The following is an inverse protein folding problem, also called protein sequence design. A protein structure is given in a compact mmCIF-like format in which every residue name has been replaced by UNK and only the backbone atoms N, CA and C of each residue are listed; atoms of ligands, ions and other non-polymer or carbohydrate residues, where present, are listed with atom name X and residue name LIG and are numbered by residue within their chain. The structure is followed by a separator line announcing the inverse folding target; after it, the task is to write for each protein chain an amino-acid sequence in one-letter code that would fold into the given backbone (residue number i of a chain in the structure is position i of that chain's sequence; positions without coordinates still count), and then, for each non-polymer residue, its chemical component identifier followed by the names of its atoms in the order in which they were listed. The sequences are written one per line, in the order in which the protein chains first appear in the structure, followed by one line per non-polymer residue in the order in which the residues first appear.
data_IF_648736967196
#
_entry.id   IF_648736967196
#
_cell.length_a   1.000
_cell.length_b   1.000
_cell.length_c   1.000
_cell.angle_alpha   90.00
_cell.angle_beta   90.00
_cell.angle_gamma   90.00
#
_symmetry.space_group_name_H-M   'P 1'
#
loop_
_entity.id
_entity.type
_entity.pdbx_description
1 polymer ?
#
# COMPACT_ATOMS: atom_id res chain seq x y z
N UNK A 1 0.39 -14.76 -30.41
CA UNK A 1 0.51 -14.18 -29.07
C UNK A 1 -0.62 -14.29 -28.73
N UNK A 2 -0.99 -15.13 -27.56
CA UNK A 2 -2.20 -14.70 -26.81
C UNK A 2 -2.51 -14.04 -26.46
N UNK A 3 -3.70 -13.20 -26.22
CA UNK A 3 -3.63 -11.72 -25.44
C UNK A 3 -3.24 -11.38 -24.33
N UNK A 4 -3.19 -13.28 -23.06
CA UNK A 4 -2.18 -12.65 -22.11
C UNK A 4 -0.63 -12.34 -22.50
N UNK A 5 -0.14 -12.86 -22.96
CA UNK A 5 1.48 -12.68 -23.71
C UNK A 5 1.60 -11.14 -23.84
N UNK A 6 0.57 -10.63 -24.46
CA UNK A 6 0.54 -8.93 -24.99
C UNK A 6 0.45 -8.19 -24.00
N UNK A 7 -0.30 -8.67 -22.51
CA UNK A 7 -0.54 -8.10 -21.56
C UNK A 7 0.08 -8.11 -20.71
N UNK A 8 1.04 -8.68 -20.55
CA UNK A 8 2.17 -9.11 -19.63
C UNK A 8 3.38 -8.42 -20.42
N UNK A 9 3.48 -8.70 -21.56
CA UNK A 9 4.66 -7.31 -22.03
C UNK A 9 4.75 -6.13 -21.86
N UNK A 10 3.14 -5.68 -22.01
CA UNK A 10 2.84 -3.99 -21.90
C UNK A 10 3.25 -3.70 -20.27
N UNK A 11 2.69 -5.01 -19.27
CA UNK A 11 2.88 -4.91 -18.47
C UNK A 11 4.76 -4.73 -17.90
N UNK A 12 5.55 -5.46 -18.26
CA UNK A 12 6.97 -5.66 -18.12
C UNK A 12 7.30 -4.15 -18.84
N UNK A 13 7.19 -3.40 -19.86
CA UNK A 13 7.08 -2.55 -20.30
C UNK A 13 6.82 -1.22 -19.73
N UNK A 14 5.71 -1.16 -19.08
CA UNK A 14 5.12 -0.29 -18.13
C UNK A 14 5.79 -0.19 -16.63
N UNK A 15 6.13 -1.42 -16.69
CA UNK A 15 7.15 -0.94 -14.98
C UNK A 15 8.60 -1.25 -15.10
N UNK A 16 9.21 -1.23 -16.49
CA UNK A 16 10.34 -1.24 -16.58
C UNK A 16 11.22 0.45 -16.12
N UNK A 17 12.14 0.26 -16.41
CA UNK A 17 13.37 1.37 -16.21
C UNK A 17 12.38 3.14 -15.96
N UNK A 18 11.75 3.05 -17.36
CA UNK A 18 10.98 4.71 -17.23
C UNK A 18 10.21 4.61 -16.13
N UNK A 19 9.40 3.70 -15.86
CA UNK A 19 7.85 4.21 -14.51
C UNK A 19 8.78 4.03 -13.24
N UNK A 20 9.93 3.36 -13.18
CA UNK A 20 10.84 3.50 -12.21
C UNK A 20 11.70 4.96 -11.96
N UNK A 21 12.79 5.39 -13.21
CA UNK A 21 13.38 6.55 -13.20
C UNK A 21 12.23 7.42 -12.61
N UNK A 22 10.60 7.57 -12.88
CA UNK A 22 9.62 8.40 -13.00
C UNK A 22 9.19 8.37 -11.51
N UNK A 23 9.21 7.78 -10.82
CA UNK A 23 8.82 7.44 -9.52
C UNK A 23 9.63 7.69 -8.62
N UNK A 24 11.09 7.43 -8.80
CA UNK A 24 11.95 7.07 -7.89
C UNK A 24 12.39 9.31 -7.64
N UNK A 25 12.71 9.31 -9.09
CA UNK A 25 12.69 10.42 -9.22
C UNK A 25 11.69 11.77 -8.87
N UNK A 26 10.37 11.44 -9.06
CA UNK A 26 9.67 12.20 -7.97
C UNK A 26 9.67 12.03 -6.68
N UNK A 27 9.73 11.03 -6.06
CA UNK A 27 10.18 10.84 -4.76
C UNK A 27 11.69 11.86 -4.23
N UNK A 28 12.69 11.59 -5.00
CA UNK A 28 13.73 12.06 -4.97
C UNK A 28 13.56 14.14 -4.91
N UNK A 29 12.80 14.10 -6.54
CA UNK A 29 12.20 15.73 -5.81
C UNK A 29 11.68 16.21 -5.12
N UNK A 30 10.35 15.27 -4.86
CA UNK A 30 9.52 15.82 -4.00
C UNK A 30 10.16 16.20 -2.20
N UNK A 31 11.00 15.19 -1.92
CA UNK A 31 12.34 15.14 -1.00
C UNK A 31 13.20 16.54 -0.72
N UNK A 32 13.72 16.67 -1.67
CA UNK A 32 14.39 18.19 -2.01
C UNK A 32 13.53 19.13 -2.37
N UNK A 33 12.39 19.26 -2.47
CA UNK A 33 11.57 20.36 -2.28
C UNK A 33 11.11 20.83 -1.59
N UNK A 34 10.97 19.64 -0.38
CA UNK A 34 10.74 19.77 0.90
C UNK A 34 11.24 19.56 1.94
N UNK A 35 12.42 19.77 1.88
CA UNK A 35 13.99 19.84 2.72
C UNK A 35 13.80 18.68 3.20
N UNK A 36 13.51 17.60 2.76
CA UNK A 36 13.44 16.32 3.97
C UNK A 36 12.22 16.23 4.81
N UNK A 37 10.97 16.86 4.56
CA UNK A 37 9.94 16.50 4.92
C UNK A 37 9.88 14.87 5.90
N UNK A 38 10.58 14.49 5.82
CA UNK A 38 10.48 12.77 6.62
C UNK A 38 11.28 12.87 8.14
N UNK A 39 11.61 14.09 7.81
CA UNK A 39 12.67 14.55 9.64
C UNK A 39 11.29 15.16 10.63
N UNK A 40 10.20 14.99 10.15
CA UNK A 40 8.80 15.64 10.97
C UNK A 40 8.15 14.52 11.24
N UNK A 41 8.33 13.23 10.75
CA UNK A 41 7.84 12.21 11.23
C UNK A 41 6.97 12.40 13.12
N UNK A 42 8.16 12.47 13.53
CA UNK A 42 7.34 12.19 14.99
C UNK A 42 6.10 13.62 15.32
N UNK A 43 6.76 14.52 14.83
CA UNK A 43 5.62 15.58 14.38
C UNK A 43 4.28 15.18 13.89
N UNK A 44 4.48 14.51 13.14
CA UNK A 44 3.91 14.12 12.14
C UNK A 44 2.37 13.01 12.70
N UNK A 45 3.32 11.76 13.16
CA UNK A 45 2.76 11.13 14.42
C UNK A 45 1.88 11.46 15.11
N UNK A 46 2.83 12.53 16.13
CA UNK A 46 1.52 13.24 17.20
C UNK A 46 0.20 13.99 16.69
N UNK A 47 0.11 14.50 15.71
CA UNK A 47 -0.35 14.96 14.95
C UNK A 47 -1.77 14.54 14.31
N UNK A 48 -1.37 13.04 13.89
CA UNK A 48 -2.55 12.26 13.33
C UNK A 48 -3.57 11.35 14.53
N UNK A 49 -3.09 11.86 15.76
CA UNK A 49 -3.62 11.51 17.15
C UNK A 49 -4.13 12.88 18.05
N UNK A 50 -4.01 13.98 17.20
CA UNK A 50 -4.59 15.12 17.78
C UNK A 50 -5.21 15.93 17.38
N UNK A 51 -6.77 16.00 17.70
CA UNK A 51 -7.88 16.55 17.16
C UNK A 51 -7.42 18.12 16.94
N UNK A 52 -7.96 19.01 15.39
CA UNK A 52 -7.95 19.93 14.98
C UNK A 52 -9.32 20.85 15.26
N UNK A 53 -9.36 21.10 16.25
CA UNK A 53 -11.08 21.50 16.69
C UNK A 53 -11.58 23.60 16.17
N UNK A 54 -12.62 22.54 15.41
CA UNK A 54 -13.36 23.59 14.72
C UNK A 54 -13.13 23.75 13.66
N UNK A 55 -12.33 23.31 12.85
CA UNK A 55 -11.82 22.64 11.69
C UNK A 55 -13.28 22.36 10.69
N UNK A 56 -13.21 22.53 9.87
CA UNK A 56 -14.42 22.05 8.73
C UNK A 56 -13.94 21.13 7.74
N UNK A 57 -14.25 19.77 7.86
CA UNK A 57 -14.43 18.38 6.81
C UNK A 57 -15.41 17.76 7.28
N UNK A 58 -15.57 16.35 6.49
CA UNK A 58 -16.67 15.47 6.54
C UNK A 58 -16.21 14.53 7.86
N UNK A 59 -14.85 14.18 7.98
CA UNK A 59 -14.22 13.52 8.75
C UNK A 59 -12.93 13.94 9.73
N UNK A 60 -12.94 12.94 10.92
CA UNK A 60 -12.07 13.46 11.78
C UNK A 60 -10.52 13.66 10.78
N UNK A 61 -9.49 13.88 11.23
CA UNK A 61 -7.80 13.79 10.48
C UNK A 61 -7.52 12.57 11.07
N UNK A 62 -7.74 11.55 12.20
CA UNK A 62 -7.49 10.63 11.99
C UNK A 62 -8.48 9.28 11.41
N UNK A 63 -9.51 9.82 11.30
CA UNK A 63 -10.48 8.84 10.48
C UNK A 63 -10.07 8.86 8.92
N UNK A 64 -9.49 10.47 8.54
CA UNK A 64 -8.90 10.51 6.82
C UNK A 64 -8.12 9.72 6.57
N UNK A 65 -6.65 9.78 7.55
CA UNK A 65 -5.68 9.06 7.78
C UNK A 65 -5.84 7.17 8.20
N UNK A 66 -6.68 6.75 8.55
CA UNK A 66 -7.09 5.55 8.72
C UNK A 66 -7.57 4.99 7.53
N UNK A 67 -9.23 5.79 6.75
CA UNK A 67 -9.50 5.07 5.83
C UNK A 67 -8.53 5.54 4.47
N UNK A 68 -7.11 5.98 4.61
CA UNK A 68 -6.22 6.11 3.68
C UNK A 68 -4.70 5.07 3.89
N UNK A 69 -5.07 4.40 5.29
CA UNK A 69 -4.08 3.42 5.52
C UNK A 69 -4.92 2.35 4.83
N UNK A 70 -6.13 2.09 5.70
CA UNK A 70 -6.99 1.16 5.51
C UNK A 70 -7.43 0.90 3.67
N UNK A 71 -7.00 1.48 2.98
CA UNK A 71 -7.60 1.29 1.71
C UNK A 71 -5.80 0.91 0.72
N UNK A 72 -4.54 1.36 2.03
CA UNK A 72 -3.12 0.91 1.45
C UNK A 72 -2.79 -0.24 2.30
N UNK A 73 -3.21 -1.07 3.18
CA UNK A 73 -2.42 -2.17 4.04
C UNK A 73 -3.85 -3.31 3.77
N UNK A 74 -3.43 -3.61 1.98
CA UNK A 74 -4.35 -4.57 1.47
C UNK A 74 -3.13 -5.98 1.19
N UNK A 75 -3.67 -6.65 0.48
CA UNK A 75 -2.83 -8.41 0.12
C UNK A 75 -1.07 -7.24 -0.46
N UNK A 76 -0.85 -6.15 -0.66
CA UNK A 76 0.21 -5.90 -0.96
C UNK A 76 1.19 -5.46 -0.07
N UNK A 77 0.98 -5.63 1.18
CA UNK A 77 1.67 -5.84 2.47
C UNK A 77 2.25 -6.99 2.91
N UNK A 78 1.39 -8.16 2.31
CA UNK A 78 2.24 -9.65 2.69
C UNK A 78 2.16 -10.57 1.50
N UNK A 79 1.08 -10.62 0.36
CA UNK A 79 1.43 -11.30 -0.92
C UNK A 79 2.58 -10.57 -1.88
N UNK A 80 2.12 -9.12 -1.75
CA UNK A 80 3.20 -8.51 -2.68
C UNK A 80 4.57 -8.29 -2.48
N UNK A 81 5.05 -8.42 -0.84
CA UNK A 81 6.40 -8.52 0.04
C UNK A 81 7.02 -9.82 -0.58
N UNK A 82 5.83 -10.77 -0.33
CA UNK A 82 6.67 -12.13 -1.14
C UNK A 82 6.78 -12.55 -2.26
N UNK A 83 5.85 -11.70 -3.37
CA UNK A 83 6.14 -11.57 -4.76
C UNK A 83 7.66 -10.51 -4.82
N UNK A 84 7.95 -9.81 -4.05
CA UNK A 84 9.00 -8.95 -4.00
C UNK A 84 10.53 -9.95 -3.60
N UNK A 85 9.98 -10.40 -2.56
CA UNK A 85 11.30 -11.38 -2.62
C UNK A 85 11.47 -12.49 -3.70
N UNK A 86 10.39 -13.12 -3.63
CA UNK A 86 10.60 -14.54 -4.78
C UNK A 86 10.89 -13.92 -6.05
N UNK A 87 10.37 -12.80 -7.07
CA UNK A 87 11.00 -11.91 -8.19
C UNK A 87 12.25 -11.60 -8.34
N UNK A 88 12.24 -10.63 -7.10
CA UNK A 88 13.59 -9.67 -6.85
C UNK A 88 14.31 -10.26 -6.13
N UNK A 89 14.36 -11.03 -5.31
CA UNK A 89 15.35 -11.39 -4.19
C UNK A 89 15.12 -10.81 -3.09
N UNK A 90 16.17 -10.92 -2.00
CA UNK A 90 15.77 -10.52 -0.99
C UNK A 90 16.48 -8.84 -0.89
N UNK A 91 17.24 -8.56 -1.68
CA UNK A 91 17.31 -7.53 -2.53
C UNK A 91 16.20 -6.20 -2.67
N UNK A 92 15.14 -6.84 -3.22
CA UNK A 92 14.13 -6.13 -3.20
C UNK A 92 13.52 -5.16 -2.21
N UNK A 93 13.57 -6.07 -0.86
CA UNK A 93 13.32 -5.56 0.48
C UNK A 93 13.97 -4.07 0.72
N UNK A 94 15.40 -3.75 0.31
CA UNK A 94 15.82 -2.79 0.54
C UNK A 94 15.47 -1.51 -0.16
N UNK A 95 14.93 -1.57 -1.70
CA UNK A 95 14.53 -1.06 -2.62
C UNK A 95 13.15 -0.55 -2.44
N UNK A 96 12.54 -1.44 -1.63
CA UNK A 96 10.86 -1.42 -1.50
C UNK A 96 10.78 -0.27 -0.13
N UNK A 97 11.56 -0.43 0.55
CA UNK A 97 11.83 0.08 1.98
C UNK A 97 12.38 1.47 1.90
N UNK A 98 13.15 1.50 0.58
CA UNK A 98 13.49 2.89 0.15
C UNK A 98 12.46 3.54 -0.14
N UNK A 99 11.25 3.31 -1.29
CA UNK A 99 10.24 4.15 -1.39
C UNK A 99 9.26 4.00 -0.72
N UNK A 100 9.18 3.62 0.35
CA UNK A 100 8.44 3.69 1.79
C UNK A 100 9.02 5.41 2.21
N UNK A 101 9.97 5.59 2.86
CA UNK A 101 10.79 6.48 3.32
C UNK A 101 10.69 7.59 2.43
N UNK A 102 11.07 7.64 0.76
CA UNK A 102 10.97 8.47 -0.09
C UNK A 102 9.79 9.35 -0.12
N UNK A 103 8.72 7.92 -0.68
CA UNK A 103 7.11 8.59 -1.23
C UNK A 103 6.43 8.63 -0.03
N UNK A 104 7.08 9.28 2.01
CA UNK A 104 6.45 9.93 2.11
C UNK A 104 6.33 11.85 1.87
N UNK A 105 7.32 11.97 1.14
CA UNK A 105 7.52 13.41 0.90
C UNK A 105 6.77 13.89 -0.43
N UNK A 106 6.05 12.46 -1.17
CA UNK A 106 5.36 12.75 -2.51
C UNK A 106 4.12 12.48 -1.87
N UNK A 107 3.58 11.91 -0.72
CA UNK A 107 2.24 11.62 -0.03
C UNK A 107 2.12 12.97 0.98
N UNK A 108 3.23 13.98 1.37
CA UNK A 108 2.99 14.83 1.68
C UNK A 108 2.45 16.15 0.60
N UNK A 109 2.93 15.76 -0.43
CA UNK A 109 3.04 16.82 -1.38
C UNK A 109 1.66 16.72 -2.41
N UNK A 110 1.35 15.31 -2.68
CA UNK A 110 0.08 15.17 -2.47
C UNK A 110 -1.09 15.87 -2.26
N UNK A 111 -1.17 15.49 -0.65
CA UNK A 111 -2.01 15.64 0.44
C UNK A 111 -2.46 17.31 0.41
N UNK A 112 -1.14 18.02 0.18
CA UNK A 112 -1.36 19.65 0.01
C UNK A 112 -1.58 20.13 -0.49
N UNK A 113 -1.46 19.62 -2.06
CA UNK A 113 -1.86 19.97 -2.58
C UNK A 113 -3.35 20.14 -2.70
N UNK A 114 -4.04 19.21 -3.06
CA UNK A 114 -5.51 18.57 -2.42
C UNK A 114 -6.37 18.94 -1.32
N UNK A 115 -5.44 19.24 -0.11
CA UNK A 115 -6.21 20.11 0.55
C UNK A 115 -6.06 21.53 0.57
N UNK A 116 -4.90 22.36 -0.30
CA UNK A 116 -5.42 23.64 -0.69
C UNK A 116 -6.12 23.91 -1.88
N UNK A 117 -6.60 22.89 -2.83
CA UNK A 117 -7.65 23.43 -4.04
C UNK A 117 -8.77 22.46 -4.17
N UNK A 118 -8.93 22.09 -2.70
CA UNK A 118 -10.34 21.38 -2.12
C UNK A 118 -11.73 22.70 -2.50
N UNK A 119 -12.33 21.67 -2.95
CA UNK A 119 -13.90 22.21 -2.98
C UNK A 119 -15.12 21.81 -2.49
N UNK A 120 -16.13 22.53 -2.38
CA UNK A 120 -17.33 22.05 -2.02
C UNK A 120 -18.39 21.88 -2.47
N UNK A 121 -18.56 20.25 -2.49
CA UNK A 121 -20.17 20.52 -3.31
C UNK A 121 -21.49 20.65 -3.34
N UNK A 122 -22.09 20.58 -4.19
CA UNK A 122 -23.62 21.40 -3.76
C UNK A 122 -24.27 20.67 -2.50
N UNK A 123 -23.90 19.78 -1.61
CA UNK A 123 -24.26 18.99 -0.73
C UNK A 123 -23.50 19.89 0.50
N UNK A 124 -22.61 20.44 0.34
CA UNK A 124 -21.63 21.04 1.21
C UNK A 124 -20.07 19.81 1.55
N UNK A 125 -20.39 18.69 1.53
CA UNK A 125 -18.87 17.93 1.33
C UNK A 125 -17.77 18.41 0.63
N UNK A 126 -16.77 18.25 1.67
CA UNK A 126 -15.60 18.71 1.13
C UNK A 126 -14.75 17.71 -0.02
N UNK A 127 -14.61 18.26 -1.43
CA UNK A 127 -14.03 17.55 -2.28
C UNK A 127 -12.74 18.17 -2.88
N UNK A 128 -11.76 16.75 -3.05
CA UNK A 128 -10.56 17.83 -3.56
C UNK A 128 -10.14 15.99 -4.23
N UNK A 129 -8.61 16.19 -4.74
CA UNK A 129 -7.90 14.83 -5.28
C UNK A 129 -7.37 16.04 -6.39
N UNK A 130 -6.35 14.98 -7.47
CA UNK A 130 -5.50 15.30 -8.58
C UNK A 130 -6.55 16.66 -9.76
N UNK A 131 -7.82 15.65 -9.85
CA UNK A 131 -8.86 16.37 -10.81
C UNK A 131 -8.90 17.80 -10.39
N UNK A 132 -9.21 17.93 -9.47
CA UNK A 132 -9.32 19.42 -8.45
C UNK A 132 -8.37 20.35 -8.70
N UNK A 133 -7.42 19.54 -7.93
CA UNK A 133 -6.10 20.60 -8.26
C UNK A 133 -5.43 20.87 -9.67
N UNK A 134 -5.80 20.18 -10.77
CA UNK A 134 -5.40 20.89 -12.21
C UNK A 134 -6.49 21.92 -12.40
N UNK A 135 -7.88 21.38 -12.22
CA UNK A 135 -8.83 22.71 -12.30
C UNK A 135 -8.74 24.19 -11.75
N UNK A 136 -8.71 23.82 -10.35
CA UNK A 136 -8.67 25.11 -9.77
C UNK A 136 -6.72 25.66 -9.80
N UNK A 137 -6.12 25.17 -10.12
CA UNK A 137 -4.91 25.55 -9.87
C UNK A 137 -4.64 26.49 -11.39
N UNK A 138 -4.97 25.85 -12.02
CA UNK A 138 -5.03 26.77 -13.48
C UNK A 138 -6.19 27.53 -14.20
N UNK A 139 -7.35 27.31 -13.19
CA UNK A 139 -8.36 28.41 -13.53
C UNK A 139 -7.83 30.09 -13.53
N UNK A 140 -8.35 30.55 -14.63
CA UNK A 140 -7.93 32.03 -15.23
C UNK A 140 -8.73 33.08 -14.20
N UNK A 141 -8.64 34.18 -14.35
CA UNK A 141 -9.16 35.04 -13.62
C UNK A 141 -10.97 35.22 -14.33
N UNK A 142 -10.78 35.19 -15.60
CA UNK A 142 -12.36 34.94 -16.14
C UNK A 142 -13.41 33.70 -15.40
N UNK A 143 -12.49 33.00 -14.85
CA UNK A 143 -13.55 31.97 -14.44
C UNK A 143 -13.15 30.37 -15.28
N UNK A 144 -12.49 30.89 -16.31
CA UNK A 144 -12.14 29.86 -17.84
C UNK A 144 -11.40 28.32 -16.80
N UNK A 145 -11.20 27.50 -17.60
CA UNK A 145 -10.24 26.29 -17.38
C UNK A 145 -9.59 26.00 -19.12
N UNK A 146 -8.21 26.20 -18.73
CA UNK A 146 -7.75 25.52 -19.86
C UNK A 146 -8.22 24.11 -20.42
N UNK A 147 -8.30 23.99 -21.51
CA UNK A 147 -8.87 22.24 -22.04
C UNK A 147 -7.65 21.13 -21.98
N UNK A 148 -6.46 21.98 -21.71
CA UNK A 148 -5.21 20.67 -21.39
C UNK A 148 -5.33 20.37 -19.72
N UNK A 149 -5.91 21.33 -19.09
CA UNK A 149 -5.87 20.51 -17.24
C UNK A 149 -7.49 20.38 -17.48
N UNK A 150 -8.43 20.45 -17.77
CA UNK A 150 -9.51 19.78 -18.02
C UNK A 150 -9.36 18.87 -18.47
N UNK A 151 -8.96 18.27 -19.03
CA UNK A 151 -8.54 17.08 -19.93
C UNK A 151 -7.45 15.72 -18.95
N UNK A 152 -6.54 16.85 -18.26
CA UNK A 152 -6.00 15.96 -16.90
C UNK A 152 -6.54 15.85 -15.97
N UNK A 153 -7.32 16.69 -15.48
CA UNK A 153 -8.31 16.42 -14.40
C UNK A 153 -9.80 15.15 -14.79
N UNK A 154 -9.51 15.22 -15.89
CA UNK A 154 -11.21 13.98 -16.45
C UNK A 154 -9.97 12.42 -16.57
N UNK A 155 -8.96 12.87 -17.65
CA UNK A 155 -7.88 11.66 -17.51
C UNK A 155 -7.46 11.15 -16.42
N UNK A 156 -7.10 11.78 -15.19
CA UNK A 156 -6.54 11.11 -13.60
C UNK A 156 -8.37 10.32 -13.13
N UNK A 157 -9.25 11.17 -13.38
CA UNK A 157 -10.46 10.27 -12.87
C UNK A 157 -10.97 9.12 -13.62
N UNK A 158 -10.86 9.20 -14.57
CA UNK A 158 -11.44 8.33 -15.25
C UNK A 158 -10.25 6.68 -14.81
N UNK A 159 -8.79 7.17 -14.59
CA UNK A 159 -7.71 6.07 -14.43
C UNK A 159 -7.99 5.21 -13.24
N UNK A 160 -8.52 6.79 -12.00
CA UNK A 160 -8.96 6.27 -10.77
C UNK A 160 -10.02 5.33 -10.86
N UNK A 161 -11.25 5.61 -11.45
CA UNK A 161 -12.28 4.93 -11.40
C UNK A 161 -12.43 3.17 -11.85
N UNK A 162 -11.14 3.42 -12.93
CA UNK A 162 -10.88 1.99 -13.07
C UNK A 162 -9.56 1.12 -12.88
N UNK A 163 -8.90 1.74 -11.97
CA UNK A 163 -8.00 1.41 -10.72
C UNK A 163 -8.89 0.84 -9.79
N UNK A 164 -10.14 1.17 -9.28
CA UNK A 164 -10.98 0.57 -7.93
C UNK A 164 -10.96 -0.74 -8.79
N UNK A 165 -11.50 -1.17 -9.46
CA UNK A 165 -12.18 -2.54 -9.97
C UNK A 165 -10.83 -3.60 -10.14
N UNK A 166 -9.93 -3.09 -10.32
CA UNK A 166 -8.46 -4.16 -10.19
C UNK A 166 -7.99 -4.37 -9.03
N UNK A 167 -7.41 -3.04 -8.49
CA UNK A 167 -6.70 -2.88 -7.26
C UNK A 167 -7.59 -3.45 -6.08
N UNK A 168 -8.28 -2.37 -6.08
CA UNK A 168 -9.56 -2.03 -4.85
C UNK A 168 -10.48 -2.91 -4.43
N UNK A 169 -10.84 -4.02 -5.84
CA UNK A 169 -11.54 -4.95 -5.16
C UNK A 169 -11.49 -6.49 -5.61
N UNK A 170 -11.10 -6.06 -7.20
CA UNK A 170 -10.79 -7.81 -7.76
C UNK A 170 -9.60 -8.44 -7.12
N UNK A 171 -8.55 -7.95 -6.84
CA UNK A 171 -7.17 -8.55 -6.41
C UNK A 171 -7.23 -9.30 -4.85
N UNK A 172 -7.95 -7.81 -4.15
CA UNK A 172 -8.25 -8.07 -2.84
C UNK A 172 -9.44 -9.48 -2.51
N UNK A 173 -10.42 -9.25 -3.17
CA UNK A 173 -11.51 -10.48 -2.94
C UNK A 173 -11.02 -11.92 -3.72
N UNK A 174 -10.00 -11.53 -4.75
CA UNK A 174 -9.19 -13.17 -5.23
C UNK A 174 -8.27 -13.55 -4.10
N UNK A 175 -7.73 -12.69 -3.36
CA UNK A 175 -6.76 -13.51 -2.24
C UNK A 175 -7.91 -13.76 -1.06
N UNK A 176 -8.97 -13.19 -0.77
CA UNK A 176 -9.74 -13.51 0.70
C UNK A 176 -10.47 -14.94 -0.14
N UNK A 177 -11.01 -15.12 -1.23
CA UNK A 177 -11.56 -16.14 -1.30
C UNK A 177 -10.50 -17.32 -1.45
N UNK A 178 -9.32 -16.96 -2.16
CA UNK A 178 -8.15 -17.98 -2.10
C UNK A 178 -7.66 -18.81 -0.99
N UNK A 179 -7.58 -17.71 -0.07
CA UNK A 179 -7.13 -18.33 1.39
C UNK A 179 -8.47 -19.09 2.23
N UNK A 180 -10.21 -18.57 1.90
CA UNK A 180 -11.04 -19.25 2.58
C UNK A 180 -11.02 -20.77 2.05
N UNK A 181 -10.86 -20.70 0.70
CA UNK A 181 -11.15 -21.94 -0.09
C UNK A 181 -10.02 -22.96 0.69
N UNK A 182 -8.47 -22.12 0.59
CA UNK A 182 -7.41 -23.40 0.90
C UNK A 182 -7.52 -23.70 2.43
N UNK A 183 -8.12 -23.21 3.55
CA UNK A 183 -8.18 -23.35 5.05
C UNK A 183 -9.55 -24.01 5.46
N UNK A 184 -10.45 -23.51 4.67
CA UNK A 184 -11.88 -24.27 4.97
C UNK A 184 -12.51 -24.74 3.85
N UNK A 185 -12.17 -24.80 2.95
CA UNK A 185 -12.75 -25.71 1.75
C UNK A 185 -14.03 -25.00 1.06
N UNK A 186 -14.48 -23.74 1.27
CA UNK A 186 -15.53 -22.49 0.64
C UNK A 186 -15.58 -22.29 -0.46
N UNK A 187 -16.36 -22.75 -1.26
CA UNK A 187 -16.42 -22.49 -2.89
C UNK A 187 -16.63 -20.28 -2.42
N UNK A 188 -15.57 -20.28 -3.72
CA UNK A 188 -15.17 -18.53 -3.95
C UNK A 188 -16.02 -17.85 -4.06
N UNK A 189 -17.33 -18.10 -5.11
CA UNK A 189 -18.54 -17.34 -4.55
C UNK A 189 -19.42 -16.98 -3.84
N UNK A 190 -19.54 -18.30 -2.74
CA UNK A 190 -19.72 -17.67 -1.78
C UNK A 190 -19.41 -16.50 -0.56
N UNK A 191 -17.84 -16.92 -0.71
CA UNK A 191 -17.09 -15.96 0.11
C UNK A 191 -16.68 -14.33 -0.46
N UNK A 192 -16.93 -13.80 -1.87
CA UNK A 192 -17.23 -13.44 -2.29
C UNK A 192 -18.58 -12.85 -2.62
N UNK A 193 -19.74 -13.64 -2.35
CA UNK A 193 -21.03 -12.70 -2.02
C UNK A 193 -21.39 -12.20 -0.86
N UNK A 194 -20.73 -12.88 0.41
CA UNK A 194 -20.47 -12.62 1.48
C UNK A 194 -19.75 -11.20 2.13
N UNK A 195 -18.20 -11.03 1.02
CA UNK A 195 -17.35 -9.87 1.11
C UNK A 195 -18.28 -8.57 0.32
N UNK A 196 -19.02 -9.24 -0.79
CA UNK A 196 -19.89 -8.32 -1.12
C UNK A 196 -21.23 -7.65 -0.32
N UNK A 197 -21.17 -8.07 0.15
CA UNK A 197 -22.95 -8.14 0.90
C UNK A 197 -22.19 -7.15 1.77
N UNK A 198 -21.62 -7.21 2.39
CA UNK A 198 -20.94 -6.63 4.07
C UNK A 198 -19.95 -5.24 3.67
N UNK A 199 -19.48 -5.15 2.44
CA UNK A 199 -19.13 -4.14 2.19
C UNK A 199 -20.26 -3.05 1.37
N UNK A 200 -21.04 -3.42 0.95
CA UNK A 200 -22.60 -3.04 0.51
C UNK A 200 -23.06 -2.31 1.91
N UNK A 201 -23.33 -3.01 2.95
CA UNK A 201 -23.85 -2.74 4.25
C UNK A 201 -23.12 -1.67 4.50
N UNK A 202 -21.81 -1.53 4.32
CA UNK A 202 -20.97 -0.52 4.99
C UNK A 202 -21.16 1.01 4.08
N UNK A 203 -20.83 0.85 2.44
CA UNK A 203 -20.98 1.53 1.92
C UNK A 203 -22.37 2.84 1.72
N UNK A 204 -23.29 1.86 2.35
CA UNK A 204 -24.70 2.46 2.49
C UNK A 204 -25.08 3.46 3.54
N UNK A 205 -23.79 3.40 4.82
CA UNK A 205 -23.87 4.14 5.85
C UNK A 205 -22.92 5.24 5.09
N UNK A 206 -22.52 5.53 4.14
CA UNK A 206 -21.67 6.71 3.53
C UNK A 206 -20.36 7.07 4.07
N UNK A 207 -20.02 8.08 4.08
CA UNK A 207 -18.60 8.61 4.05
C UNK A 207 -18.14 8.16 5.54
N UNK A 208 -18.85 8.95 6.41
CA UNK A 208 -18.58 8.81 7.93
C UNK A 208 -18.81 7.69 8.48
N UNK A 209 -19.52 6.83 8.09
CA UNK A 209 -19.50 5.21 8.62
C UNK A 209 -18.21 4.55 7.76
N UNK A 210 -18.00 4.57 6.59
CA UNK A 210 -16.34 3.79 6.72
C UNK A 210 -14.95 4.52 7.27
N UNK A 211 -15.16 6.26 7.68
CA UNK A 211 -14.29 6.06 8.40
C UNK A 211 -14.20 5.58 9.52
N UNK A 212 -15.36 5.61 10.70
CA UNK A 212 -15.14 5.19 11.68
C UNK A 212 -14.92 3.62 11.78
N UNK A 213 -15.20 2.83 10.79
CA UNK A 213 -15.16 1.80 10.97
C UNK A 213 -13.27 1.52 10.63
N UNK A 214 -12.73 2.15 9.39
CA UNK A 214 -11.58 2.12 9.85
C UNK A 214 -10.60 2.55 10.96
N UNK A 215 -11.20 3.73 10.95
CA UNK A 215 -10.47 4.46 12.67
C UNK A 215 -10.21 2.99 13.66
N UNK A 216 -11.06 2.33 13.38
CA UNK A 216 -11.24 1.21 14.49
C UNK A 216 -10.50 -0.21 14.13
N UNK A 217 -10.52 -0.42 12.91
CA UNK A 217 -10.29 -1.80 12.04
C UNK A 217 -8.43 -1.43 12.40
N UNK A 218 -7.94 -0.13 11.41
CA UNK A 218 -6.74 -0.19 11.34
C UNK A 218 -5.86 -0.26 12.06
N UNK A 219 -6.14 0.15 13.30
CA UNK A 219 -4.89 0.22 14.63
C UNK A 219 -5.30 -1.29 15.40
N UNK A 220 -6.17 -1.72 14.94
CA UNK A 220 -6.17 -3.31 15.60
C UNK A 220 -5.46 -4.68 14.90
N UNK A 221 -6.00 -4.41 13.79
CA UNK A 221 -5.32 -5.19 12.54
C UNK A 221 -4.04 -5.29 12.56
N UNK A 222 -3.20 -3.84 12.43
CA UNK A 222 -2.04 -3.78 12.31
C UNK A 222 -1.12 -4.34 13.31
N UNK A 223 -1.62 -3.85 14.72
CA UNK A 223 -1.15 -4.25 15.82
C UNK A 223 -1.02 -6.12 15.84
N UNK A 224 -2.31 -6.43 15.79
CA UNK A 224 -2.59 -7.91 15.42
C UNK A 224 -1.43 -8.34 14.50
N UNK A 225 -1.80 -8.33 13.95
CA UNK A 225 -0.02 -8.52 12.27
C UNK A 225 1.01 -8.50 13.05
N UNK A 226 2.02 -7.09 13.49
CA UNK A 226 2.92 -7.11 13.99
C UNK A 226 3.25 -7.87 15.02
N UNK A 227 2.23 -8.36 15.97
CA UNK A 227 2.56 -9.24 16.97
C UNK A 227 2.67 -10.61 17.22
N UNK A 228 1.44 -10.59 15.70
CA UNK A 228 2.12 -11.99 15.28
C UNK A 228 3.36 -12.08 14.65
N UNK A 229 3.98 -11.05 13.25
CA UNK A 229 5.18 -11.51 12.80
C UNK A 229 6.04 -11.83 13.91
N UNK A 230 6.14 -10.82 15.04
CA UNK A 230 7.03 -10.39 16.29
C UNK A 230 7.23 -11.64 17.26
N UNK A 231 5.77 -12.66 17.18
CA UNK A 231 6.49 -14.12 17.65
C UNK A 231 7.09 -15.09 16.49
N UNK A 232 6.78 -15.05 15.20
CA UNK A 232 7.21 -16.03 14.17
C UNK A 232 9.10 -15.22 13.99
N UNK A 233 9.22 -13.56 14.21
CA UNK A 233 10.70 -13.04 14.39
C UNK A 233 11.20 -13.74 15.84
N UNK A 234 10.96 -14.36 16.70
CA UNK A 234 11.63 -14.34 18.10
C UNK A 234 11.25 -16.13 17.46
N UNK A 235 10.87 -16.52 16.69
CA UNK A 235 11.08 -18.50 16.57
C UNK A 235 12.46 -18.46 15.76
N UNK A 236 12.78 -17.75 14.84
CA UNK A 236 13.53 -17.45 13.68
C UNK A 236 14.46 -16.09 14.36
N UNK A 237 15.05 -16.02 15.40
CA UNK A 237 15.81 -15.11 16.17
C UNK A 237 17.06 -15.29 15.55
N UNK A 238 17.73 -16.32 15.74
CA UNK A 238 19.14 -16.59 15.24
C UNK A 238 19.51 -16.01 13.56
N UNK A 239 18.49 -16.12 12.60
CA UNK A 239 18.39 -16.05 11.89
C UNK A 239 18.07 -14.61 11.14
N UNK A 240 18.23 -13.71 12.30
CA UNK A 240 17.62 -12.20 12.15
C UNK A 240 18.60 -11.13 11.47
N UNK A 241 20.15 -11.42 11.83
CA UNK A 241 21.40 -11.21 11.43
C UNK A 241 21.40 -11.29 10.47
N UNK A 242 21.83 -12.95 9.82
CA UNK A 242 21.87 -12.85 8.36
C UNK A 242 20.99 -12.63 7.56
N UNK A 243 19.35 -12.21 7.81
CA UNK A 243 18.02 -11.66 7.27
C UNK A 243 18.53 -10.20 6.32
N UNK A 244 19.43 -9.22 7.56
CA UNK A 244 19.98 -8.10 7.11
C UNK A 244 21.05 -8.12 6.33
N UNK A 245 21.57 -8.91 6.48
CA UNK A 245 23.08 -9.47 5.73
C UNK A 245 22.34 -9.69 4.19
N UNK A 246 21.63 -10.69 4.01
CA UNK A 246 20.93 -11.19 3.09
C UNK A 246 20.50 -9.70 2.01
N UNK A 247 19.34 -9.35 3.08
CA UNK A 247 18.85 -7.86 2.08
C UNK A 247 19.72 -6.91 1.70
N UNK A 248 21.04 -6.08 2.35
CA UNK A 248 21.56 -5.13 1.55
C UNK A 248 22.64 -6.12 0.86
N UNK A 249 22.79 -7.34 0.98
CA UNK A 249 24.41 -8.03 0.20
C UNK A 249 23.74 -8.00 -1.14
N UNK A 250 22.29 -8.76 -1.28
CA UNK A 250 21.22 -8.86 -2.60
C UNK A 250 20.66 -7.49 -3.58
N UNK A 251 20.90 -6.71 -2.65
CA UNK A 251 20.29 -4.80 -2.97
C UNK A 251 21.45 -4.65 -3.82
N UNK A 252 22.68 -4.92 -3.66
CA UNK A 252 23.68 -4.52 -4.49
C UNK A 252 24.70 -5.17 -5.32
N UNK A 253 24.78 -6.47 -5.10
CA UNK A 253 25.19 -7.37 -5.55
C UNK A 253 24.61 -8.77 -6.35
N UNK A 254 24.69 -9.10 -7.42
CA UNK A 254 24.22 -9.94 -7.90
C UNK A 254 24.81 -11.73 -7.32
N UNK A 255 23.68 -11.80 -6.81
CA UNK A 255 23.52 -12.96 -5.87
C UNK A 255 22.37 -13.77 -5.94
N UNK A 256 22.46 -15.59 -5.82
CA UNK A 256 22.22 -16.61 -6.08
C UNK A 256 21.93 -16.83 -4.03
N UNK A 257 20.02 -16.45 -3.76
CA UNK A 257 20.11 -16.91 -2.69
C UNK A 257 19.09 -18.21 -2.32
N UNK A 258 19.25 -18.73 -0.97
CA UNK A 258 18.27 -19.61 -1.13
C UNK A 258 18.20 -21.21 -1.71
N UNK A 259 19.37 -21.66 -2.45
CA UNK A 259 20.07 -22.56 -2.93
C UNK A 259 19.84 -22.52 -4.47
N UNK A 260 19.98 -21.30 -5.14
CA UNK A 260 19.40 -21.10 -6.29
C UNK A 260 18.13 -20.30 -6.79
N UNK A 261 16.74 -20.87 -5.88
CA UNK A 261 15.87 -21.00 -5.99
C UNK A 261 15.48 -19.25 -6.30
N UNK A 262 16.52 -18.48 -5.76
CA UNK A 262 16.01 -16.75 -5.94
C UNK A 262 17.35 -16.24 -6.25
N UNK A 263 17.23 -15.28 -7.14
CA UNK A 263 18.30 -14.90 -7.81
C UNK A 263 17.57 -13.76 -8.85
N UNK A 264 18.51 -12.87 -8.14
CA UNK A 264 17.99 -11.42 -9.57
C UNK A 264 19.38 -10.52 -9.58
N UNK A 265 19.71 -10.15 -10.74
CA UNK A 265 20.78 -8.98 -10.69
C UNK A 265 19.69 -7.72 -10.38
N UNK A 266 20.45 -6.78 -9.82
CA UNK A 266 20.51 -5.25 -8.80
C UNK A 266 19.15 -4.47 -9.37
N UNK A 267 19.00 -4.35 -11.21
CA UNK A 267 17.92 -3.93 -11.65
C UNK A 267 16.64 -4.55 -11.92
N UNK A 268 16.60 -5.95 -11.29
CA UNK A 268 15.44 -6.86 -11.29
C UNK A 268 15.04 -6.55 -9.60
N UNK A 269 15.79 -6.68 -8.97
CA UNK A 269 15.33 -6.44 -7.19
C UNK A 269 15.33 -4.66 -7.39
N UNK A 270 16.02 -4.04 -7.64
CA UNK A 270 14.94 -2.64 -7.66
C UNK A 270 13.48 -2.82 -8.32
N UNK A 271 14.04 -3.64 -9.37
CA UNK A 271 12.37 -3.26 -10.11
C UNK A 271 11.37 -3.84 -9.49
N UNK A 272 11.12 -4.67 -8.72
CA UNK A 272 10.18 -5.52 -8.20
C UNK A 272 10.20 -4.82 -6.88
N UNK A 273 11.08 -4.53 -5.83
CA UNK A 273 11.21 -3.73 -5.18
C UNK A 273 10.65 -2.32 -4.95
N UNK A 274 10.38 -1.50 -5.51
CA UNK A 274 10.07 -0.16 -6.48
C UNK A 274 8.46 -0.39 -6.55
N UNK A 275 8.04 -1.41 -7.69
CA UNK A 275 6.70 -1.42 -7.89
C UNK A 275 5.95 -2.17 -6.69
N UNK A 276 6.05 -2.87 -5.74
CA UNK A 276 5.68 -3.37 -4.71
C UNK A 276 5.73 -2.63 -3.86
N UNK A 277 7.05 -1.73 -3.90
CA UNK A 277 6.91 -0.55 -2.82
C UNK A 277 5.70 0.39 -3.27
N UNK A 278 5.68 0.99 -4.34
CA UNK A 278 4.51 1.82 -4.65
C UNK A 278 3.01 1.12 -4.21
N UNK A 279 2.74 -0.15 -5.78
CA UNK A 279 2.09 -0.95 -4.70
C UNK A 279 1.24 -0.87 -3.29
N UNK A 280 2.35 -0.91 -2.17
CA UNK A 280 1.52 -0.95 -0.92
C UNK A 280 1.59 0.64 -0.34
N UNK A 281 2.23 1.43 -0.85
CA UNK A 281 2.31 2.83 0.21
C UNK A 281 1.52 3.62 -0.64
N UNK A 282 1.13 3.61 -2.07
CA UNK A 282 0.35 4.51 -3.20
C UNK A 282 0.95 6.14 -3.01
N UNK A 283 1.87 5.79 -2.53
CA UNK A 283 2.57 7.23 -3.18
C UNK A 283 2.91 7.27 -4.40
N UNK A 284 2.68 8.78 -5.08
CA UNK A 284 2.08 9.13 -6.61
C UNK A 284 1.28 8.97 -7.16
N UNK A 285 0.05 7.89 -6.58
CA UNK A 285 -0.71 7.46 -7.18
C UNK A 285 -2.18 8.21 -7.13
N UNK A 286 -2.09 9.60 -6.32
CA UNK A 286 -2.91 10.56 -5.94
C UNK A 286 -4.30 10.01 -5.39
N UNK A 287 -4.45 8.79 -4.96
CA UNK A 287 -5.60 8.10 -3.90
C UNK A 287 -5.93 8.68 -2.77
N UNK A 288 -4.79 9.09 -1.92
CA UNK A 288 -5.09 9.25 -0.41
C UNK A 288 -5.12 10.66 -0.44
N UNK A 289 -5.18 11.78 -1.81
CA UNK A 289 -5.35 13.01 -1.43
C UNK A 289 -7.02 13.32 -1.92
N UNK A 290 -7.84 12.11 -2.69
CA UNK A 290 -9.34 12.01 -2.36
C UNK A 290 -9.82 12.34 -1.29
N UNK A 291 -9.19 10.52 -0.18
CA UNK A 291 -9.86 10.96 0.81
C UNK A 291 -9.81 12.16 2.27
N UNK A 292 -8.63 12.33 1.53
CA UNK A 292 -7.69 13.59 2.76
C UNK A 292 -8.27 14.81 2.31
N UNK A 293 -8.91 15.12 1.42
CA UNK A 293 -9.70 16.12 1.12
C UNK A 293 -10.73 16.73 1.83
N UNK A 294 -11.39 15.71 2.84
CA UNK A 294 -12.54 15.23 3.14
C UNK A 294 -12.51 15.48 4.72
N UNK A 295 -10.93 15.62 5.13
CA UNK A 295 -10.52 15.75 6.56
C UNK A 295 -10.67 17.24 7.21
N UNK A 296 -11.03 16.73 8.16
CA UNK A 296 -11.41 18.65 9.06
C UNK A 296 -10.45 18.81 9.48
N UNK A 297 -9.46 19.54 8.57
CA UNK A 297 -8.64 20.47 9.36
C UNK A 297 -8.21 21.86 8.39
N UNK A 298 -7.97 23.20 9.13
CA UNK A 298 -7.84 24.36 9.25
C UNK A 298 -6.54 24.41 8.07
N UNK A 299 -5.48 23.62 8.12
CA UNK A 299 -4.38 23.87 7.58
C UNK A 299 -3.86 22.90 7.08
N UNK A 300 -3.93 23.01 5.21
CA UNK A 300 -3.19 22.02 4.22
C UNK A 300 -2.23 21.31 5.01
N UNK A 301 -0.93 22.03 5.47
CA UNK A 301 0.38 21.48 5.50
C UNK A 301 0.27 20.27 6.98
N UNK A 302 -0.88 20.57 7.63
CA UNK A 302 -1.17 19.53 9.15
C UNK A 302 -2.03 18.66 8.61
N UNK A 303 -2.75 18.37 7.68
CA UNK A 303 -3.15 16.85 7.52
C UNK A 303 -2.28 16.18 6.13
N UNK A 304 -1.51 17.44 5.48
CA UNK A 304 -0.48 16.58 4.69
C UNK A 304 0.79 15.97 5.69
N UNK A 305 1.19 16.18 6.41
CA UNK A 305 1.97 15.52 7.80
C UNK A 305 1.38 14.67 8.07
N UNK A 306 0.35 15.10 8.65
CA UNK A 306 -1.07 13.51 8.96
C UNK A 306 -0.88 12.24 8.14
N UNK A 307 -1.20 12.43 6.57
CA UNK A 307 -1.50 11.80 5.42
C UNK A 307 -0.34 11.12 5.13
N UNK A 308 1.20 11.77 5.22
CA UNK A 308 2.41 11.22 4.85
C UNK A 308 2.77 9.88 5.80
N UNK A 309 2.46 9.93 6.97
CA UNK A 309 2.92 8.38 8.25
C UNK A 309 2.12 7.20 6.93
N UNK A 310 1.33 7.75 6.16
CA UNK A 310 0.49 6.36 5.50
C UNK A 310 1.90 5.20 4.91
N UNK A 311 2.73 5.92 4.08
CA UNK A 311 3.87 5.01 3.89
C UNK A 311 4.95 4.66 4.96
N UNK A 312 5.25 5.54 5.96
CA UNK A 312 5.93 5.08 7.03
C UNK A 312 4.75 3.59 7.76
N UNK A 313 3.78 3.88 8.20
CA UNK A 313 2.96 2.47 8.57
C UNK A 313 2.74 1.87 7.79
N UNK A 314 2.41 1.81 6.44
CA UNK A 314 2.16 0.41 5.57
C UNK A 314 3.68 -0.16 5.20
N UNK A 315 4.69 0.81 4.75
CA UNK A 315 6.25 0.02 4.13
C UNK A 315 6.96 -0.11 4.91
N UNK A 316 6.86 1.47 5.81
CA UNK A 316 8.30 0.86 6.54
C UNK A 316 8.36 0.31 7.86
N UNK A 317 7.02 -0.04 8.46
CA UNK A 317 6.85 -1.04 9.37
C UNK A 317 6.07 -2.23 9.05
N UNK A 318 5.16 -2.42 8.68
CA UNK A 318 4.19 -3.61 8.04
C UNK A 318 5.02 -4.57 6.99
N UNK A 319 5.33 -3.61 6.01
CA UNK A 319 6.13 -4.50 4.74
C UNK A 319 7.77 -4.99 5.10
N UNK A 320 8.19 -4.23 5.59
CA UNK A 320 9.39 -4.24 6.50
C UNK A 320 9.81 -5.73 7.32
N UNK A 321 8.39 -5.62 8.14
CA UNK A 321 8.77 -6.86 9.13
C UNK A 321 7.95 -8.31 8.49
N UNK A 322 6.92 -7.68 7.79
CA UNK A 322 6.82 -9.02 6.78
C UNK A 322 7.93 -9.49 5.76
N UNK A 323 8.71 -8.48 5.41
CA UNK A 323 9.77 -9.32 4.64
C UNK A 323 11.07 -9.68 5.76
N UNK A 324 11.67 -9.49 6.76
CA UNK A 324 11.81 -10.19 7.75
C UNK A 324 11.35 -11.89 8.29
N UNK A 325 9.77 -11.57 8.55
CA UNK A 325 9.70 -12.65 8.65
C UNK A 325 9.67 -13.87 7.29
N UNK A 326 9.82 -13.13 6.41
CA UNK A 326 10.06 -14.23 4.88
C UNK A 326 11.13 -14.55 4.55
N UNK A 327 11.93 -13.46 5.02
CA UNK A 327 13.66 -13.44 4.98
C UNK A 327 14.33 -14.58 5.90
N UNK A 328 13.57 -14.31 7.03
CA UNK A 328 14.62 -15.54 8.21
C UNK A 328 14.19 -16.51 8.20
N UNK A 329 12.54 -16.62 7.61
CA UNK A 329 12.33 -18.57 7.52
C UNK A 329 13.03 -18.80 6.48
N UNK A 330 13.12 -18.49 5.66
CA UNK A 330 14.15 -18.68 3.97
C UNK A 330 15.26 -18.95 4.68
N UNK A 331 15.57 -18.64 4.98
CA UNK A 331 17.08 -18.72 6.01
C UNK A 331 17.04 -19.91 6.82
N UNK A 332 16.12 -19.92 7.46
CA UNK A 332 15.75 -21.37 8.78
C UNK A 332 15.79 -22.44 7.81
N UNK A 333 15.45 -22.33 6.83
CA UNK A 333 14.51 -23.27 5.93
C UNK A 333 14.81 -23.15 4.01
N UNK A 334 16.68 -23.37 3.75
CA UNK A 334 16.70 -23.28 2.48
C UNK A 334 16.37 -23.91 0.94
N UNK A 335 15.67 -24.83 1.64
CA UNK A 335 14.65 -25.44 0.67
C UNK A 335 13.40 -25.52 0.67
N UNK A 336 13.11 -24.26 1.30
CA UNK A 336 11.62 -24.28 1.04
C UNK A 336 10.86 -24.67 -0.10
N UNK A 337 11.11 -23.32 -0.53
CA UNK A 337 10.89 -23.00 -1.93
C UNK A 337 10.24 -23.89 -2.64
N UNK A 338 11.52 -25.23 -2.93
CA UNK A 338 11.60 -26.26 -3.79
C UNK A 338 10.70 -27.60 -3.28
N UNK A 339 10.64 -27.50 -1.39
CA UNK A 339 9.97 -28.46 -1.00
C UNK A 339 8.64 -28.30 -1.04
N UNK A 340 7.77 -27.08 -0.69
CA UNK A 340 6.93 -26.13 -0.78
C UNK A 340 6.28 -26.07 -2.06
N UNK A 341 6.77 -26.61 -3.42
CA UNK A 341 6.36 -26.54 -4.39
C UNK A 341 5.87 -24.88 -5.35
N UNK A 342 6.19 -23.87 -4.42
CA UNK A 342 6.15 -22.50 -4.41
C UNK A 342 6.22 -21.93 -5.87
N UNK A 343 4.86 -21.11 -6.57
CA UNK A 343 4.98 -21.09 -7.64
C UNK A 343 4.70 -19.27 -7.88
N UNK A 344 3.94 -18.55 -6.59
CA UNK A 344 4.05 -17.40 -6.86
C UNK A 344 4.17 -16.87 -5.35
N UNK A 345 3.54 -15.56 -5.03
CA UNK A 345 3.98 -14.76 -3.67
C UNK A 345 2.97 -15.19 -2.53
N UNK A 346 2.17 -15.66 -2.95
CA UNK A 346 0.52 -16.32 -2.00
C UNK A 346 1.36 -17.36 -1.95
N UNK A 347 1.70 -18.50 -2.41
CA UNK A 347 2.05 -19.72 -2.12
C UNK A 347 3.50 -19.40 -0.81
N UNK A 348 4.42 -18.83 -1.53
CA UNK A 348 5.42 -18.50 -0.79
C UNK A 348 5.22 -17.88 0.74
N UNK A 349 4.33 -16.85 0.57
CA UNK A 349 4.13 -16.59 1.98
C UNK A 349 3.24 -17.78 2.72
N UNK A 350 2.52 -18.51 2.57
CA UNK A 350 1.64 -19.89 3.41
C UNK A 350 2.89 -21.08 3.01
N UNK A 351 3.91 -20.92 2.95
CA UNK A 351 4.88 -22.06 3.27
C UNK A 351 5.78 -21.04 4.00
N UNK A 352 6.63 -19.96 4.31
CA UNK A 352 6.41 -19.31 5.19
C UNK A 352 5.81 -19.60 6.65
N UNK A 353 5.04 -19.09 6.54
CA UNK A 353 3.94 -18.79 7.40
C UNK A 353 4.06 -20.16 8.64
N UNK A 354 3.68 -21.24 7.62
CA UNK A 354 3.59 -22.58 8.27
C UNK A 354 4.44 -23.64 8.44
N UNK A 355 6.05 -22.59 8.32
CA UNK A 355 7.02 -22.89 9.16
C UNK A 355 7.13 -23.26 10.54
N UNK A 356 5.69 -21.80 11.10
CA UNK A 356 5.11 -22.42 12.47
C UNK A 356 4.29 -22.58 12.83
N UNK A 357 4.26 -23.93 13.37
CA UNK A 357 3.37 -24.80 13.85
C UNK A 357 2.31 -24.01 14.48
N UNK A 358 0.72 -24.56 14.15
CA UNK A 358 -0.70 -24.10 14.90
C UNK A 358 -0.32 -22.53 15.03
N UNK A 359 0.24 -21.59 14.98
CA UNK A 359 0.55 -20.02 15.11
C UNK A 359 0.68 -19.43 13.67
N UNK A 360 1.47 -19.66 12.75
CA UNK A 360 1.41 -19.17 11.48
C UNK A 360 0.63 -19.39 10.54
N UNK A 361 -0.22 -20.15 10.38
CA UNK A 361 -1.11 -20.08 9.13
C UNK A 361 -1.99 -19.35 9.91
N UNK A 362 -2.88 -19.68 10.73
CA UNK A 362 -3.76 -18.22 11.43
C UNK A 362 -3.67 -17.01 11.15
N UNK A 363 -2.11 -16.43 11.81
CA UNK A 363 -1.58 -14.93 11.61
C UNK A 363 -2.00 -14.54 10.18
N UNK A 364 -1.37 -15.54 9.29
CA UNK A 364 -1.34 -15.16 7.82
C UNK A 364 -2.83 -14.93 7.35
N UNK A 365 -3.43 -15.59 7.80
CA UNK A 365 -4.74 -15.90 7.08
C UNK A 365 -5.83 -14.84 7.57
N UNK A 366 -5.90 -14.28 8.87
CA UNK A 366 -5.98 -13.11 9.48
C UNK A 366 -5.68 -11.97 8.92
N UNK A 367 -4.37 -11.83 9.20
CA UNK A 367 -3.69 -10.72 8.12
C UNK A 367 -4.02 -10.29 6.80
N UNK A 368 -4.71 -11.65 5.77
CA UNK A 368 -5.12 -11.57 4.41
C UNK A 368 -6.64 -10.99 4.19
N UNK A 369 -7.01 -11.67 5.56
CA UNK A 369 -8.76 -11.10 5.50
C UNK A 369 -8.74 -10.10 5.90
N UNK A 370 -8.14 -9.35 7.03
CA UNK A 370 -8.83 -7.98 7.68
C UNK A 370 -7.71 -6.95 6.72
N UNK A 371 -6.98 -6.88 6.19
CA UNK A 371 -6.16 -6.18 5.25
C UNK A 371 -6.72 -5.62 3.45
N UNK A 372 -7.18 -7.63 3.26
CA UNK A 372 -7.75 -7.32 1.86
C UNK A 372 -9.20 -6.59 2.03
N UNK A 373 -9.84 -7.41 2.90
CA UNK A 373 -11.15 -6.32 3.78
C UNK A 373 -11.17 -4.90 3.81
N UNK A 374 -10.51 -4.50 4.64
CA UNK A 374 -9.98 -2.72 4.50
C UNK A 374 -9.41 -2.38 3.25
N UNK A 375 -8.95 -2.77 2.69
CA UNK A 375 -8.74 -2.26 1.63
C UNK A 375 -10.18 -1.93 0.54
N UNK A 376 -11.01 -2.95 0.47
CA UNK A 376 -11.99 -2.88 -0.18
C UNK A 376 -13.09 -1.62 0.42
N UNK A 377 -12.93 -1.76 1.81
CA UNK A 377 -13.71 -0.28 2.22
C UNK A 377 -13.45 0.78 2.00
N UNK A 378 -11.74 1.08 2.42
CA UNK A 378 -10.93 2.02 1.86
C UNK A 378 -11.11 2.75 1.10
N UNK A 379 -11.15 1.96 -0.42
CA UNK A 379 -11.14 1.83 -1.81
C UNK A 379 -13.03 2.29 -2.20
N UNK A 380 -13.52 1.91 -1.33
CA UNK A 380 -15.42 2.70 -1.64
C UNK A 380 -15.36 3.78 -1.30
N UNK A 381 -14.70 4.28 -0.39
CA UNK A 381 -14.66 5.68 0.25
C UNK A 381 -14.85 6.86 -1.21
#
# INVERSE_FOLDING_TARGET
MNYIEVLDSIDAAVWGPPMIILLLGCHIYTTIRTKGIQRKLPLALKLSVTKDNGAQGDVSNFGAMATSLASTLGTGSIVGVATAVLSGGPGAVLWMWLTGILGMATKYTEVYAAMKYRVKDRQGHMMGGAMHVWEQRYKRSDGTVPWWAKFMAIWFAVMACLTIFGVGSAVQTSAITSVAQANFGVEPWIVAAIVCGSALLIIMGGLGTISNICEKLVPIMGVAYILGCAYILVCNWAFIGESFRLIFECAFTPRAAFGGAVGSGIIVALQFGCARGLFSNEAGLGTAPLISAAAESKNPARQALVSMTGPFWCTVVICFVTALVIVSSLCAHPTLIQDSGVTNGATLANAVFATIPYVGAPILMLGILCFAYSTIIGWSY
#
